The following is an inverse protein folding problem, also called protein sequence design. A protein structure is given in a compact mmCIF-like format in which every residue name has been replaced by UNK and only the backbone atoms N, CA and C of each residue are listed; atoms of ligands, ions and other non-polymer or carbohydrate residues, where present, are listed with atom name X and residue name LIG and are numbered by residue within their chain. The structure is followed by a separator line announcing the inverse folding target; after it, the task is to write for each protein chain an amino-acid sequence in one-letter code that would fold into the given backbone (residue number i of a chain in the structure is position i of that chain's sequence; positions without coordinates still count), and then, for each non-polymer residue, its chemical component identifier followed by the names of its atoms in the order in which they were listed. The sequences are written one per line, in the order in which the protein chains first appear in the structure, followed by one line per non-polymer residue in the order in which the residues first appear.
data_IF_502361073448
#
_entry.id   IF_502361073448
#
_cell.length_a   1.000
_cell.length_b   1.000
_cell.length_c   1.000
_cell.angle_alpha   90.00
_cell.angle_beta   90.00
_cell.angle_gamma   90.00
#
_symmetry.space_group_name_H-M   'P 1'
#
loop_
_entity.id
_entity.type
_entity.pdbx_description
1 polymer ?
#
# COMPACT_ATOMS: atom_id res chain seq x y z
N UNK A 1 -0.69 11.72 22.90
CA UNK A 1 -0.35 11.76 21.66
C UNK A 1 -0.83 12.80 20.54
N UNK A 2 -1.52 12.58 20.17
CA UNK A 2 -1.96 13.30 18.64
C UNK A 2 -2.68 15.04 19.28
N UNK A 3 -2.95 15.23 20.39
CA UNK A 3 -4.25 15.72 21.19
C UNK A 3 -2.90 17.01 21.21
N UNK A 4 -1.89 16.38 21.79
CA UNK A 4 -0.41 17.27 22.56
C UNK A 4 -0.12 17.84 21.60
N UNK A 5 0.17 16.61 20.52
CA UNK A 5 0.66 17.96 19.36
C UNK A 5 0.23 18.88 18.39
N UNK A 6 -1.04 18.72 18.55
CA UNK A 6 -2.52 19.52 17.95
C UNK A 6 -1.92 21.08 18.85
N UNK A 7 -2.34 20.41 20.01
CA UNK A 7 -2.03 21.63 21.19
C UNK A 7 -0.42 22.30 21.01
N UNK A 8 -0.02 21.87 20.89
CA UNK A 8 1.78 22.42 21.05
C UNK A 8 2.12 23.16 19.50
N UNK A 9 1.74 22.59 18.60
CA UNK A 9 2.13 22.77 17.39
C UNK A 9 1.15 23.37 16.59
N UNK A 10 0.19 23.86 16.88
CA UNK A 10 -1.08 24.29 16.58
C UNK A 10 -1.03 23.44 14.96
N UNK A 11 -1.49 22.03 15.14
CA UNK A 11 -1.83 21.28 13.84
C UNK A 11 -3.49 21.46 13.66
N UNK A 12 -3.59 21.72 12.29
CA UNK A 12 -5.19 21.29 11.95
C UNK A 12 -5.65 20.61 12.30
N UNK A 13 -6.91 20.25 13.07
CA UNK A 13 -7.64 19.34 13.36
C UNK A 13 -8.47 18.61 12.45
N UNK A 14 -8.57 19.54 11.24
CA UNK A 14 -9.62 18.68 10.13
C UNK A 14 -8.53 17.68 9.17
N UNK A 15 -6.98 17.79 9.03
CA UNK A 15 -5.78 17.55 8.53
C UNK A 15 -5.22 16.40 9.40
N UNK A 16 -5.64 15.68 10.28
CA UNK A 16 -5.11 14.65 11.59
C UNK A 16 -5.09 13.14 10.54
N UNK A 17 -4.02 11.94 10.14
CA UNK A 17 -4.04 11.31 9.18
C UNK A 17 -3.60 9.92 10.22
N UNK A 18 -3.65 9.22 9.92
CA UNK A 18 -2.85 7.86 10.39
C UNK A 18 -2.69 6.65 9.10
N UNK A 19 -0.87 6.32 9.21
CA UNK A 19 -0.77 5.03 8.28
C UNK A 19 0.03 4.19 9.09
N UNK A 20 0.36 2.98 8.74
CA UNK A 20 1.52 2.45 9.08
C UNK A 20 1.19 0.64 8.45
N UNK A 21 2.75 0.31 8.65
CA UNK A 21 2.59 -1.77 7.98
C UNK A 21 2.76 -2.67 8.93
N UNK A 22 2.63 -3.83 8.89
CA UNK A 22 2.67 -4.70 9.26
C UNK A 22 1.76 -4.01 10.92
N UNK A 23 2.38 -4.70 12.37
CA UNK A 23 1.89 -3.76 13.38
C UNK A 23 1.49 -2.60 13.36
N UNK A 24 1.99 -1.86 12.78
CA UNK A 24 1.18 -0.42 12.18
C UNK A 24 0.61 -0.05 11.88
N UNK A 25 0.35 -1.24 10.78
CA UNK A 25 -0.69 -1.18 9.73
C UNK A 25 -1.92 -1.91 10.74
N UNK A 26 -1.83 -2.99 11.96
CA UNK A 26 -2.87 -3.22 12.42
C UNK A 26 -3.30 -2.03 13.68
N UNK A 27 -2.73 -1.00 13.91
CA UNK A 27 -2.69 -0.62 15.16
C UNK A 27 -2.92 1.00 14.01
N UNK A 28 -3.19 1.07 12.77
CA UNK A 28 -4.21 2.00 11.97
C UNK A 28 -5.40 1.39 11.91
N UNK A 29 -5.99 0.21 11.61
CA UNK A 29 -7.48 0.29 12.23
C UNK A 29 -7.61 -0.20 13.03
N UNK A 30 -7.10 -0.32 14.34
CA UNK A 30 -7.14 0.24 15.79
C UNK A 30 -7.83 1.51 15.94
N UNK A 31 -6.90 2.55 15.76
CA UNK A 31 -7.01 3.87 15.67
C UNK A 31 -8.41 4.28 14.88
N UNK A 32 -8.32 4.01 14.00
CA UNK A 32 -9.65 4.49 13.01
C UNK A 32 -10.90 3.81 13.55
N UNK A 33 -10.84 2.94 14.63
CA UNK A 33 -11.76 2.38 14.61
C UNK A 33 -12.59 2.49 16.45
N UNK A 34 -11.27 2.72 17.19
CA UNK A 34 -11.23 3.74 18.36
C UNK A 34 -11.48 4.97 18.28
N UNK A 35 -11.26 5.58 18.22
CA UNK A 35 -10.10 7.30 17.94
C UNK A 35 -10.96 7.86 16.50
N UNK A 36 -12.83 7.19 15.95
CA UNK A 36 -12.70 8.12 14.57
C UNK A 36 -12.95 9.17 14.68
N UNK A 37 -13.27 10.25 15.76
CA UNK A 37 -13.26 11.49 15.66
C UNK A 37 -12.27 12.07 15.71
N UNK A 38 -10.41 11.77 15.71
CA UNK A 38 -9.59 12.19 15.92
C UNK A 38 -8.82 12.44 14.11
N UNK A 39 -9.15 11.16 13.51
CA UNK A 39 -8.73 11.13 12.11
C UNK A 39 -9.44 11.19 11.18
N UNK A 40 -8.95 11.50 10.01
CA UNK A 40 -9.60 11.93 8.80
C UNK A 40 -9.56 11.00 7.60
N UNK A 41 -8.77 10.27 7.83
CA UNK A 41 -8.37 9.49 6.70
C UNK A 41 -7.32 8.27 7.80
N UNK A 42 -7.22 6.95 7.00
CA UNK A 42 -6.44 5.70 7.58
C UNK A 42 -5.52 5.42 6.21
N UNK A 43 -4.53 4.27 6.22
CA UNK A 43 -3.79 3.86 5.04
C UNK A 43 -3.22 2.61 5.96
N UNK A 44 -4.04 1.57 6.06
CA UNK A 44 -3.03 0.03 6.30
C UNK A 44 -2.45 -0.74 5.63
N UNK A 45 -1.14 -1.18 5.82
CA UNK A 45 -0.26 -1.86 4.70
C UNK A 45 -0.05 -3.28 6.14
N UNK A 46 -0.20 -4.14 5.01
CA UNK A 46 -0.02 -5.50 5.80
C UNK A 46 -0.52 -5.55 7.23
N UNK A 47 -2.33 -5.32 7.52
CA UNK A 47 -2.45 -5.19 8.54
C UNK A 47 -3.35 -6.16 9.00
N UNK A 48 -4.57 -6.48 9.87
CA UNK A 48 -5.00 -7.46 10.53
C UNK A 48 -6.30 -6.54 11.15
N UNK A 49 -7.95 -6.97 10.81
CA UNK A 49 -9.01 -6.12 11.24
C UNK A 49 -8.82 -5.73 13.45
N UNK A 50 -9.62 -4.73 12.99
CA UNK A 50 -9.76 -4.49 14.78
C UNK A 50 -10.10 -5.62 15.35
N UNK A 51 -9.48 -5.97 16.66
CA UNK A 51 -9.77 -6.74 17.51
C UNK A 51 -9.21 -8.02 17.11
N UNK A 52 -8.67 -8.34 15.52
CA UNK A 52 -8.12 -9.64 14.74
C UNK A 52 -7.15 -10.52 16.33
N UNK A 53 -6.57 -9.39 17.10
CA UNK A 53 -5.26 -9.28 17.62
C UNK A 53 -5.55 -9.34 19.42
N UNK A 54 -6.87 -9.53 19.50
CA UNK A 54 -7.41 -9.70 21.07
C UNK A 54 -6.63 -10.70 21.94
N UNK A 55 -6.52 -10.91 22.96
CA UNK A 55 -6.15 -12.33 23.56
C UNK A 55 -5.20 -11.82 24.94
N UNK A 56 -4.83 -13.15 25.53
CA UNK A 56 -3.86 -12.56 26.66
C UNK A 56 -2.39 -12.67 26.33
N UNK A 57 -2.05 -12.45 25.00
CA UNK A 57 -0.34 -12.65 24.41
C UNK A 57 -0.36 -11.16 23.72
N UNK A 58 0.60 -10.98 23.33
CA UNK A 58 0.90 -9.46 22.26
C UNK A 58 0.54 -10.02 20.99
N UNK A 59 0.91 -11.70 20.61
CA UNK A 59 0.47 -12.58 19.26
C UNK A 59 -0.13 -13.29 19.76
N UNK A 60 -1.30 -13.41 18.61
CA UNK A 60 -2.27 -13.90 18.06
C UNK A 60 -2.35 -14.97 16.75
N UNK A 61 -1.89 -16.15 17.16
CA UNK A 61 -1.38 -16.79 16.01
C UNK A 61 -2.74 -17.49 15.09
N UNK A 62 -3.80 -17.52 15.95
CA UNK A 62 -5.62 -17.56 15.21
C UNK A 62 -5.72 -16.24 14.30
N UNK A 63 -5.10 -15.17 14.43
CA UNK A 63 -5.55 -14.25 13.55
C UNK A 63 -4.45 -14.08 12.75
N UNK A 64 -2.98 -14.32 13.09
CA UNK A 64 -2.15 -13.88 12.15
C UNK A 64 -1.56 -15.35 10.88
N UNK A 65 -2.28 -16.18 11.34
CA UNK A 65 -2.25 -17.05 9.96
C UNK A 65 -3.74 -17.30 9.28
N UNK A 66 -4.53 -16.24 9.68
CA UNK A 66 -5.73 -15.96 8.97
C UNK A 66 -6.75 -17.14 9.31
N UNK A 67 -7.18 -17.71 10.48
CA UNK A 67 -8.01 -18.84 10.65
C UNK A 67 -9.02 -17.86 11.90
N UNK A 68 -9.03 -16.78 12.37
CA UNK A 68 -9.95 -15.90 12.79
C UNK A 68 -11.01 -15.48 11.73
N UNK A 69 -12.04 -16.02 11.50
CA UNK A 69 -12.66 -15.36 10.09
C UNK A 69 -13.83 -15.18 10.84
N UNK A 70 -14.89 -14.36 10.48
CA UNK A 70 -15.93 -13.85 11.02
C UNK A 70 -17.21 -12.87 10.20
N UNK A 71 -18.19 -12.98 10.56
CA UNK A 71 -19.22 -12.42 9.74
C UNK A 71 -19.23 -10.96 9.70
N UNK A 72 -19.62 -10.17 8.59
CA UNK A 72 -19.46 -8.78 8.63
C UNK A 72 -19.86 -8.14 9.53
N UNK A 73 -21.06 -8.52 10.17
CA UNK A 73 -21.88 -8.25 11.32
C UNK A 73 -20.78 -8.10 12.68
N UNK A 74 -20.55 -8.99 12.82
CA UNK A 74 -19.61 -9.56 14.29
C UNK A 74 -18.47 -9.07 14.63
N UNK A 75 -18.12 -8.75 12.94
CA UNK A 75 -16.96 -8.00 13.05
C UNK A 75 -17.11 -6.32 13.14
N UNK A 76 -18.47 -5.71 12.83
CA UNK A 76 -19.00 -4.46 12.73
C UNK A 76 -19.19 -4.00 14.21
N UNK A 77 -19.79 -5.33 14.54
CA UNK A 77 -20.06 -5.29 16.25
C UNK A 77 -19.13 -4.88 16.92
N UNK A 78 -17.59 -5.43 16.76
CA UNK A 78 -16.58 -5.31 17.30
C UNK A 78 -16.06 -3.68 17.32
N UNK A 79 -15.93 -3.38 16.05
CA UNK A 79 -16.09 -1.61 15.89
C UNK A 79 -16.60 -0.78 16.13
N UNK A 80 -17.69 -1.14 16.66
CA UNK A 80 -19.16 -0.37 17.16
C UNK A 80 -18.94 -0.30 18.68
N UNK A 81 -18.32 -1.29 19.44
CA UNK A 81 -18.07 -1.40 20.76
C UNK A 81 -17.06 -1.00 21.39
N UNK A 82 -16.03 -0.22 20.03
CA UNK A 82 -14.78 0.24 20.51
C UNK A 82 -14.66 1.70 20.50
N UNK A 83 -16.06 2.16 20.69
CA UNK A 83 -16.48 3.44 21.31
C UNK A 83 -17.84 3.93 21.18
N UNK A 84 -18.45 3.08 22.05
CA UNK A 84 -19.93 2.86 22.51
C UNK A 84 -20.34 4.04 21.99
N UNK A 85 -21.69 4.24 21.51
CA UNK A 85 -22.52 5.77 21.32
C UNK A 85 -22.17 6.54 20.34
N UNK A 86 -21.06 6.15 19.62
CA UNK A 86 -20.78 7.04 18.41
C UNK A 86 -21.23 7.40 17.73
N UNK A 87 -21.77 8.06 16.95
CA UNK A 87 -22.53 8.29 15.61
C UNK A 87 -21.97 8.96 14.37
N UNK A 88 -20.63 9.58 15.27
CA UNK A 88 -19.97 10.68 14.09
C UNK A 88 -19.14 10.27 12.79
N UNK A 89 -18.69 10.64 11.80
CA UNK A 89 -18.27 10.06 10.66
C UNK A 89 -17.15 9.60 11.09
N UNK A 90 -16.92 8.65 10.40
CA UNK A 90 -15.69 7.69 10.45
C UNK A 90 -14.67 8.11 9.52
N UNK A 91 -13.08 8.37 9.78
CA UNK A 91 -12.17 8.07 9.11
C UNK A 91 -12.10 7.62 7.70
N UNK A 92 -12.39 8.17 6.83
CA UNK A 92 -12.23 6.92 5.23
C UNK A 92 -10.92 6.44 5.07
N UNK A 93 -10.82 4.99 5.30
CA UNK A 93 -9.43 4.12 5.01
C UNK A 93 -9.31 3.17 3.53
N UNK A 94 -8.21 3.37 3.30
CA UNK A 94 -7.57 2.35 2.71
C UNK A 94 -6.46 0.88 3.17
N UNK A 95 -6.67 -0.19 2.63
CA UNK A 95 -5.79 -1.24 3.05
C UNK A 95 -4.77 -1.60 1.85
N UNK A 96 -3.80 -2.05 2.15
CA UNK A 96 -3.45 -2.76 1.15
C UNK A 96 -2.42 -3.99 1.81
N UNK A 97 -2.33 -5.35 0.70
CA UNK A 97 -2.18 -6.53 1.12
C UNK A 97 -1.44 -7.02 0.25
N UNK A 98 -0.39 -8.14 0.65
CA UNK A 98 0.48 -9.05 -0.33
C UNK A 98 -0.30 -10.44 -0.57
N UNK A 99 -0.48 -10.76 -1.26
CA UNK A 99 -1.59 -12.44 -1.90
C UNK A 99 -0.65 -13.25 -1.02
N UNK A 100 0.56 -13.03 -1.41
CA UNK A 100 1.54 -13.97 -0.64
C UNK A 100 2.44 -13.68 0.86
N UNK A 101 1.71 -12.87 1.64
CA UNK A 101 1.91 -12.28 2.91
C UNK A 101 1.55 -13.68 3.81
N UNK A 102 3.04 -14.48 4.13
CA UNK A 102 3.20 -15.21 5.39
C UNK A 102 3.30 -14.47 6.85
N UNK A 103 3.85 -13.31 6.95
CA UNK A 103 3.60 -12.81 8.47
C UNK A 103 2.18 -13.01 8.83
N UNK A 104 1.62 -11.79 7.93
CA UNK A 104 0.02 -11.67 8.37
C UNK A 104 -0.75 -12.52 7.15
N UNK A 105 -1.27 -13.15 7.24
CA UNK A 105 -2.09 -14.27 6.08
C UNK A 105 -2.41 -13.18 5.43
N UNK A 106 -2.98 -13.22 4.01
CA UNK A 106 -3.86 -13.16 3.14
C UNK A 106 -5.33 -12.88 3.36
N UNK A 107 -6.02 -13.63 4.16
CA UNK A 107 -7.04 -13.90 4.50
C UNK A 107 -7.37 -12.53 5.13
N UNK A 108 -6.83 -12.09 6.21
CA UNK A 108 -6.81 -10.99 7.28
C UNK A 108 -7.54 -9.86 5.93
N UNK A 109 -6.86 -9.78 5.05
CA UNK A 109 -7.19 -8.71 3.89
C UNK A 109 -8.81 -9.22 3.61
N UNK A 110 -8.89 -10.30 3.69
CA UNK A 110 -10.61 -10.38 3.39
C UNK A 110 -11.27 -10.08 4.35
N UNK A 111 -11.16 -10.41 5.71
CA UNK A 111 -11.73 -10.10 6.98
C UNK A 111 -11.79 -8.82 7.36
N UNK A 112 -10.31 -7.45 6.83
CA UNK A 112 -10.56 -6.34 6.94
C UNK A 112 -11.58 -5.95 5.83
N UNK A 113 -11.54 -6.25 4.61
CA UNK A 113 -12.88 -5.77 4.12
C UNK A 113 -13.95 -6.26 4.67
N UNK A 114 -14.56 -7.43 4.92
CA UNK A 114 -16.25 -7.46 5.67
C UNK A 114 -16.06 -6.53 6.40
N UNK A 115 -15.31 -6.09 7.36
CA UNK A 115 -15.67 -5.26 8.68
C UNK A 115 -15.42 -3.84 8.05
N UNK A 116 -15.16 -3.33 7.34
CA UNK A 116 -15.04 -1.94 6.88
C UNK A 116 -16.46 -1.50 6.08
N UNK A 117 -16.43 -2.32 4.95
CA UNK A 117 -18.01 -2.55 4.24
C UNK A 117 -18.71 -2.27 5.48
N UNK A 118 -18.77 -3.31 6.31
CA UNK A 118 -20.21 -3.06 7.20
C UNK A 118 -19.73 -1.98 7.68
N UNK A 119 -18.89 -1.42 8.19
CA UNK A 119 -19.19 -0.28 9.07
C UNK A 119 -19.48 1.22 8.23
N UNK A 120 -18.83 1.15 7.10
CA UNK A 120 -19.22 2.33 5.90
C UNK A 120 -20.81 1.92 5.58
N UNK A 121 -21.52 0.70 5.97
CA UNK A 121 -22.35 0.19 5.03
C UNK A 121 -22.63 0.50 3.38
N UNK A 122 -21.29 0.18 2.91
CA UNK A 122 -21.60 0.07 1.45
C UNK A 122 -20.89 -1.24 1.16
N UNK A 123 -21.45 -1.78 -0.17
CA UNK A 123 -20.65 -3.38 -1.36
C UNK A 123 -19.86 -3.31 -1.89
N UNK A 124 -18.90 -4.18 -1.85
CA UNK A 124 -18.19 -4.11 -3.14
C UNK A 124 -19.01 -3.52 -4.65
N UNK A 125 -17.66 -2.98 -5.17
CA UNK A 125 -18.63 -2.63 -6.50
C UNK A 125 -17.93 -2.69 -7.79
N UNK A 126 -16.41 -2.86 -7.64
CA UNK A 126 -15.68 -2.89 -9.14
C UNK A 126 -13.99 -3.35 -8.37
N UNK A 127 -13.38 -3.97 -9.82
CA UNK A 127 -12.02 -4.01 -9.67
C UNK A 127 -11.60 -3.17 -10.53
N UNK A 128 -10.39 -2.18 -9.75
CA UNK A 128 -9.41 -1.56 -11.10
C UNK A 128 -8.14 -2.22 -11.27
N UNK A 129 -8.07 -3.36 -12.08
CA UNK A 129 -7.00 -4.22 -12.46
C UNK A 129 -5.52 -3.39 -12.71
N UNK A 130 -4.31 -3.60 -12.53
CA UNK A 130 -3.23 -3.00 -12.76
C UNK A 130 -2.87 -1.43 -11.59
N UNK A 131 -3.91 -1.22 -11.08
CA UNK A 131 -4.04 -0.08 -10.03
C UNK A 131 -3.52 0.37 -8.93
N UNK A 132 -2.36 1.00 -8.47
CA UNK A 132 -1.68 2.08 -9.10
C UNK A 132 -0.66 1.38 -10.13
N UNK A 133 -0.35 0.54 -10.16
CA UNK A 133 0.77 -0.59 -10.36
C UNK A 133 0.23 -1.63 -10.97
N UNK A 134 1.37 -2.37 -11.64
CA UNK A 134 1.26 -3.85 -12.45
C UNK A 134 1.35 -4.29 -11.11
N UNK A 135 0.08 -6.06 -11.41
CA UNK A 135 -0.46 -6.77 -10.46
C UNK A 135 -0.74 -6.40 -9.66
N UNK A 136 -1.14 -4.68 -9.16
CA UNK A 136 -2.35 -4.55 -8.70
C UNK A 136 -3.66 -4.74 -8.47
N UNK A 137 -4.56 -5.18 -7.77
CA UNK A 137 -6.01 -4.63 -8.14
C UNK A 137 -6.09 -3.87 -6.84
N UNK A 138 -7.15 -2.66 -7.16
CA UNK A 138 -8.01 -1.84 -6.49
C UNK A 138 -9.23 -2.52 -6.81
N UNK A 139 -9.65 -2.95 -5.05
CA UNK A 139 -11.22 -3.39 -5.08
C UNK A 139 -11.91 -1.80 -4.07
N UNK A 140 -13.00 -1.61 -5.42
CA UNK A 140 -13.50 -0.20 -5.04
C UNK A 140 -14.77 -0.63 -4.26
N UNK A 141 -15.37 -0.34 -3.03
CA UNK A 141 -16.24 -0.24 -2.14
C UNK A 141 -17.35 0.83 -2.34
N UNK A 142 -18.72 0.85 -2.35
CA UNK A 142 -19.53 2.33 -2.69
C UNK A 142 -18.76 3.13 -4.12
N UNK A 143 -18.80 3.99 -3.95
CA UNK A 143 -18.06 5.23 -4.74
C UNK A 143 -16.68 5.23 -4.26
N UNK A 144 -16.13 4.41 -3.54
CA UNK A 144 -14.74 4.62 -3.72
C UNK A 144 -14.00 5.49 -2.36
N UNK A 145 -14.79 6.76 -2.19
CA UNK A 145 -14.85 8.29 -1.29
C UNK A 145 -14.48 7.78 0.21
N UNK A 146 -15.14 6.38 0.92
CA UNK A 146 -14.63 6.01 2.14
C UNK A 146 -14.11 4.99 2.18
N UNK A 147 -14.11 4.04 1.41
CA UNK A 147 -13.54 2.57 1.63
C UNK A 147 -12.62 2.31 -0.10
N UNK A 148 -11.47 2.09 -0.10
CA UNK A 148 -10.73 1.39 -1.09
C UNK A 148 -10.15 0.04 -0.59
N UNK A 149 -10.01 -0.86 -1.26
CA UNK A 149 -8.74 -2.00 -0.73
C UNK A 149 -7.69 -2.46 -1.48
N UNK A 150 -6.86 -2.58 -1.31
CA UNK A 150 -5.62 -3.34 -2.59
C UNK A 150 -4.75 -4.09 -2.41
N UNK A 151 -5.22 -5.02 -3.37
CA UNK A 151 -4.55 -6.42 -3.63
C UNK A 151 -3.42 -6.76 -4.04
N UNK A 152 -2.21 -6.93 -3.89
CA UNK A 152 -0.93 -6.82 -4.14
C UNK A 152 -0.46 -8.23 -4.97
N UNK A 153 -0.75 -9.03 -5.74
CA UNK A 153 -0.48 -10.26 -6.42
C UNK A 153 0.74 -10.56 -6.48
N UNK A 154 1.41 -11.79 -6.02
CA UNK A 154 2.91 -12.55 -5.84
C UNK A 154 3.66 -11.30 -5.02
N UNK A 155 3.14 -10.87 -4.04
CA UNK A 155 3.88 -9.48 -3.23
C UNK A 155 3.85 -10.29 -1.31
N UNK A 156 4.43 -10.63 -1.02
CA UNK A 156 4.68 -11.00 0.54
C UNK A 156 4.79 -9.88 1.49
N UNK A 157 5.51 -10.12 2.62
CA UNK A 157 5.79 -9.48 4.06
C UNK A 157 6.82 -8.83 3.32
N UNK A 158 7.38 -7.63 3.49
CA UNK A 158 6.64 -6.22 3.30
C UNK A 158 5.89 -5.68 1.96
N UNK A 159 4.61 -5.29 2.28
CA UNK A 159 4.41 -4.66 1.01
C UNK A 159 5.58 -3.25 0.54
N UNK A 160 5.08 -2.96 -0.39
CA UNK A 160 6.05 -1.34 -1.15
C UNK A 160 4.66 -0.43 -0.64
N UNK A 161 5.38 0.61 0.24
CA UNK A 161 4.84 1.81 0.70
C UNK A 161 4.76 2.85 -0.81
N UNK A 162 3.55 3.35 -1.03
CA UNK A 162 2.50 4.00 -1.62
C UNK A 162 2.53 5.28 -1.26
N UNK A 163 3.66 5.77 -0.80
CA UNK A 163 3.73 7.54 -0.10
C UNK A 163 2.91 8.67 -0.99
N UNK A 164 2.81 8.78 -2.50
CA UNK A 164 1.97 9.89 -3.14
C UNK A 164 0.45 8.97 -3.01
N UNK A 165 0.29 7.77 -3.35
CA UNK A 165 -0.82 7.54 -3.05
C UNK A 165 -1.39 7.60 -1.87
N UNK A 166 -0.93 7.08 -0.85
CA UNK A 166 -1.26 7.60 0.84
C UNK A 166 -1.87 9.09 0.72
N UNK A 167 -0.89 9.78 0.33
CA UNK A 167 -1.17 11.75 0.48
C UNK A 167 -2.30 11.64 -0.69
N UNK A 168 -2.52 11.63 -1.66
CA UNK A 168 -3.58 11.23 -2.29
C UNK A 168 -5.14 10.93 -1.89
N UNK A 169 -4.57 9.81 -1.24
CA UNK A 169 -5.91 9.61 -0.01
C UNK A 169 -6.06 10.59 0.75
N UNK A 170 -5.01 10.82 1.13
CA UNK A 170 -5.68 12.01 2.67
C UNK A 170 -5.81 12.94 2.14
N UNK A 171 -6.01 13.29 0.80
CA UNK A 171 -6.60 14.93 0.14
C UNK A 171 -5.19 16.16 0.38
N UNK A 172 -4.08 15.44 0.67
CA UNK A 172 -3.23 16.67 1.30
C UNK A 172 -2.26 16.57 -0.03
N UNK A 173 -2.22 15.90 -1.12
CA UNK A 173 -1.76 15.57 -2.46
C UNK A 173 -2.68 15.67 -3.43
N UNK A 174 -2.53 16.14 -4.49
CA UNK A 174 -3.13 15.88 -6.07
C UNK A 174 -1.81 15.67 -7.10
N UNK A 175 -2.22 14.57 -7.40
CA UNK A 175 -1.46 14.05 -8.50
C UNK A 175 -1.73 15.68 -9.34
N UNK A 176 -0.46 16.03 -9.74
CA UNK A 176 -0.92 17.14 -10.86
C UNK A 176 -0.85 16.04 -12.28
N UNK A 177 -2.05 16.18 -12.82
CA UNK A 177 -2.23 15.50 -14.28
C UNK A 177 -1.24 16.04 -14.94
N UNK A 178 0.10 14.84 -15.37
CA UNK A 178 1.02 14.28 -16.00
C UNK A 178 0.34 14.81 -17.24
N UNK A 179 0.62 16.10 -17.74
CA UNK A 179 0.28 16.57 -18.86
C UNK A 179 1.64 15.51 -19.55
N UNK A 180 1.19 14.36 -19.99
CA UNK A 180 1.90 14.26 -21.37
C UNK A 180 2.23 15.25 -22.52
N UNK A 181 3.25 16.14 -22.10
CA UNK A 181 3.61 17.21 -23.10
C UNK A 181 4.30 15.86 -24.25
N UNK A 182 3.56 15.46 -24.90
CA UNK A 182 4.54 15.32 -26.11
C UNK A 182 5.24 16.22 -26.30
N UNK A 183 6.42 16.74 -25.48
CA UNK A 183 7.58 16.95 -26.03
C UNK A 183 7.91 15.78 -27.23
N UNK A 184 8.06 16.31 -28.61
CA UNK A 184 8.86 15.62 -29.28
C UNK A 184 9.69 15.57 -29.16
N UNK A 185 10.14 14.85 -28.17
CA UNK A 185 11.96 14.45 -27.99
C UNK A 185 12.90 14.02 -29.00
N UNK A 186 13.72 14.96 -29.60
CA UNK A 186 14.18 14.84 -30.26
C UNK A 186 15.27 13.63 -29.85
N UNK A 187 15.41 12.55 -30.54
CA UNK A 187 16.30 11.76 -30.43
C UNK A 187 17.33 11.85 -29.53
N UNK A 188 17.28 12.29 -28.04
CA UNK A 188 18.69 11.83 -27.32
C UNK A 188 19.57 10.79 -27.51
N UNK A 189 20.86 10.67 -28.12
CA UNK A 189 21.82 9.32 -28.60
C UNK A 189 21.65 8.56 -27.31
N UNK A 190 21.12 7.38 -27.15
CA UNK A 190 21.14 6.07 -26.11
C UNK A 190 22.58 6.17 -25.85
N UNK A 191 22.78 6.37 -24.58
CA UNK A 191 24.29 6.28 -24.48
C UNK A 191 24.66 5.15 -23.86
N UNK A 192 26.15 4.93 -24.81
CA UNK A 192 26.20 3.52 -25.23
C UNK A 192 27.57 3.27 -23.99
N UNK A 193 27.66 2.06 -23.40
CA UNK A 193 28.52 1.55 -22.35
C UNK A 193 30.02 1.73 -23.16
N UNK A 194 31.04 2.12 -22.59
CA UNK A 194 32.71 2.46 -22.89
C UNK A 194 33.22 1.57 -23.44
N UNK A 195 33.70 1.07 -24.11
CA UNK A 195 35.05 -0.03 -24.10
C UNK A 195 35.43 -0.39 -22.80
N UNK A 196 35.12 -1.69 -22.64
CA UNK A 196 35.25 -2.59 -21.37
C UNK A 196 34.46 -1.94 -20.42
N UNK A 197 33.73 -1.46 -20.67
CA UNK A 197 32.69 -0.61 -19.51
C UNK A 197 31.13 -2.13 -19.42
N UNK A 198 30.45 -2.28 -18.16
CA UNK A 198 29.40 -3.02 -18.05
C UNK A 198 28.58 -2.70 -19.11
N UNK A 199 28.02 -3.38 -19.78
CA UNK A 199 26.61 -3.79 -20.63
C UNK A 199 25.67 -4.44 -20.62
N UNK A 200 25.36 -5.31 -19.20
CA UNK A 200 24.47 -6.04 -18.78
C UNK A 200 24.46 -6.73 -17.21
N UNK A 201 23.25 -7.07 -16.74
CA UNK A 201 23.75 -8.31 -15.34
C UNK A 201 22.60 -8.06 -14.75
N UNK A 202 22.25 -8.71 -14.52
CA UNK A 202 20.30 -8.84 -13.16
C UNK A 202 20.28 -7.15 -12.47
N UNK A 203 20.82 -6.79 -11.84
CA UNK A 203 20.93 -5.79 -11.06
C UNK A 203 21.38 -4.32 -11.94
N UNK A 204 21.57 -4.51 -13.06
CA UNK A 204 22.24 -2.99 -13.72
C UNK A 204 21.54 -2.36 -14.24
N UNK A 205 21.90 -1.29 -14.21
CA UNK A 205 20.60 0.05 -14.43
C UNK A 205 21.70 0.76 -15.16
N UNK A 206 22.39 0.68 -15.96
CA UNK A 206 23.39 1.46 -17.25
C UNK A 206 23.43 1.01 -18.81
N UNK A 207 23.68 1.88 -19.42
CA UNK A 207 24.40 1.55 -20.74
C UNK A 207 23.67 -0.31 -21.75
N UNK A 208 23.13 -0.52 -22.05
CA UNK A 208 23.08 -2.32 -22.69
C UNK A 208 23.59 -2.06 -23.91
N UNK A 209 23.60 -1.43 -24.62
CA UNK A 209 24.93 -1.20 -26.24
C UNK A 209 26.08 -0.99 -26.16
N UNK A 210 26.95 -1.25 -27.03
CA UNK A 210 27.97 -1.48 -26.51
C UNK A 210 28.72 -0.38 -27.98
N UNK A 211 29.79 0.60 -27.53
CA UNK A 211 30.01 1.31 -28.81
C UNK A 211 30.43 0.52 -29.95
N UNK A 212 30.26 1.71 -31.16
CA UNK A 212 31.10 0.78 -32.49
C UNK A 212 32.70 -0.17 -32.54
N UNK A 213 32.14 -1.21 -33.16
CA UNK A 213 33.51 -2.16 -33.13
C UNK A 213 33.61 -2.98 -31.66
N UNK A 214 32.16 -3.00 -30.65
CA UNK A 214 32.51 -4.01 -29.47
C UNK A 214 31.17 -4.88 -29.65
N UNK A 215 31.11 -6.14 -28.95
CA UNK A 215 29.89 -6.78 -28.54
C UNK A 215 29.91 -6.83 -26.98
N UNK A 216 28.35 -6.63 -26.65
CA UNK A 216 28.34 -7.21 -25.18
C UNK A 216 28.26 -8.89 -24.88
N UNK A 217 29.53 -8.94 -24.58
CA UNK A 217 29.90 -10.13 -23.69
C UNK A 217 29.44 -10.57 -22.54
N UNK A 218 28.29 -11.71 -22.22
CA UNK A 218 28.06 -11.99 -20.69
C UNK A 218 29.00 -12.97 -20.38
N UNK A 219 29.61 -12.71 -19.18
CA UNK A 219 30.61 -13.59 -18.06
C UNK A 219 29.42 -14.53 -17.25
N UNK A 220 28.90 -13.53 -16.51
CA UNK A 220 27.88 -14.16 -15.14
C UNK A 220 26.48 -14.11 -15.40
N UNK A 221 25.46 -14.06 -15.00
CA UNK A 221 24.14 -13.62 -14.55
C UNK A 221 24.14 -12.34 -14.09
N UNK A 222 25.34 -11.72 -13.46
CA UNK A 222 25.10 -10.20 -12.79
C UNK A 222 26.39 -9.70 -13.68
N UNK A 223 27.10 -10.35 -14.51
CA UNK A 223 28.12 -9.13 -15.16
C UNK A 223 28.11 -9.96 -17.18
N UNK A 224 27.78 -8.81 -17.78
CA UNK A 224 28.38 -8.63 -18.97
C UNK A 224 29.06 -7.32 -19.20
N UNK A 225 30.21 -7.43 -20.29
CA UNK A 225 30.96 -6.53 -20.52
C UNK A 225 31.25 -6.49 -22.42
N UNK A 226 31.24 -5.10 -22.69
CA UNK A 226 31.78 -4.46 -23.52
C UNK A 226 33.04 -5.22 -24.04
N UNK A 227 33.15 -5.94 -25.04
CA UNK A 227 34.53 -6.37 -25.87
C UNK A 227 34.89 -5.71 -27.25
N UNK A 228 36.12 -6.11 -27.95
CA UNK A 228 36.22 -6.33 -28.84
C UNK A 228 35.22 -7.16 -29.98
N UNK A 229 34.80 -6.82 -31.32
CA UNK A 229 34.75 -8.31 -31.78
C UNK A 229 35.84 -8.58 -32.98
N UNK A 230 36.01 -9.82 -32.86
CA UNK A 230 37.09 -10.49 -33.48
C UNK A 230 36.27 -11.12 -34.73
#
# INVERSE_FOLDING_TARGET
MVKWTMKKYHADPNRIFVTGLSSGGMMTQVLVATYPDLFRAGSSYCGVPYGCFRGPTEWNNVCSEGRLIKTPEEWGNDVRNAYPGYRGPRPKLQIWHGSEDVGLAYQNFHESNKMWSNIFHIEFTKNNTNTPFANYTQMVFGDGTKYVAYSAAGVGHDIKITALDVLAWFGIYKPQPTTTTTTTKTAVPTPTAQPWGQCGGITYKGPITCGKGFQCKKWTNYFSQCIPRY
#
